data_IF_014204316596
#
_entry.id   IF_014204316596
#
_cell.length_a   1.000
_cell.length_b   1.000
_cell.length_c   1.000
_cell.angle_alpha   90.00
_cell.angle_beta   90.00
_cell.angle_gamma   90.00
#
_symmetry.space_group_name_H-M   'P 1'
#
loop_
_entity.id
_entity.type
_entity.pdbx_description
1 polymer ?
#
# COMPACT_ATOMS: atom_id res chain seq x y z
N UNK A 1 30.98 14.92 17.62
CA UNK A 1 30.04 14.14 17.07
C UNK A 1 30.69 13.16 15.71
N UNK A 2 30.79 11.98 15.32
CA UNK A 2 31.90 11.36 14.35
C UNK A 2 30.50 10.88 13.55
N UNK A 3 30.37 11.82 12.61
CA UNK A 3 29.13 10.78 11.37
C UNK A 3 30.05 9.86 10.36
N UNK A 4 29.67 8.95 10.65
CA UNK A 4 30.03 7.58 9.96
C UNK A 4 29.77 7.80 8.38
N UNK A 5 30.48 8.15 7.74
CA UNK A 5 29.65 7.80 6.16
C UNK A 5 30.14 6.59 6.04
N UNK A 6 28.86 5.69 6.39
CA UNK A 6 28.50 4.30 5.23
C UNK A 6 28.80 4.47 4.15
N UNK A 7 29.72 4.45 3.41
CA UNK A 7 29.66 3.88 1.82
C UNK A 7 28.70 2.80 1.45
N UNK A 8 27.59 3.14 0.81
CA UNK A 8 26.66 1.82 0.21
C UNK A 8 27.95 1.23 -0.44
N UNK A 9 27.75 0.00 0.22
CA UNK A 9 28.84 -0.75 -1.15
C UNK A 9 27.40 -1.63 -2.03
N UNK A 10 27.79 -1.03 -3.68
CA UNK A 10 26.81 -1.56 -4.54
C UNK A 10 27.25 -2.87 -4.34
N UNK A 11 25.82 -3.56 -4.18
CA UNK A 11 25.58 -5.03 -4.14
C UNK A 11 25.89 -5.56 -5.64
N UNK A 12 26.98 -6.41 -5.39
CA UNK A 12 28.06 -7.04 -6.67
C UNK A 12 27.10 -7.99 -7.23
N UNK A 13 26.78 -7.59 -8.73
CA UNK A 13 25.90 -7.93 -9.61
C UNK A 13 25.99 -9.24 -9.41
N UNK A 14 24.91 -10.11 -9.07
CA UNK A 14 24.73 -11.63 -9.06
C UNK A 14 24.92 -12.32 -10.49
N UNK A 15 26.28 -13.38 -10.47
CA UNK A 15 25.99 -14.19 -11.48
C UNK A 15 25.72 -15.37 -11.38
N UNK A 16 25.85 -15.86 -12.86
CA UNK A 16 24.96 -17.50 -12.70
C UNK A 16 26.37 -18.14 -12.35
N UNK A 17 26.28 -19.15 -11.90
CA UNK A 17 27.16 -20.43 -11.54
C UNK A 17 27.85 -20.81 -12.77
N UNK A 18 26.73 -21.23 -13.51
CA UNK A 18 26.60 -21.93 -14.35
C UNK A 18 27.24 -21.89 -15.72
N UNK A 19 26.80 -20.33 -16.21
CA UNK A 19 27.30 -19.89 -17.86
C UNK A 19 28.00 -18.16 -16.98
N UNK A 20 27.99 -17.41 -15.71
CA UNK A 20 28.66 -16.74 -15.75
C UNK A 20 27.74 -15.17 -15.86
N UNK A 21 26.43 -15.22 -17.07
CA UNK A 21 25.68 -13.92 -17.10
C UNK A 21 25.52 -13.51 -15.82
N UNK A 22 25.99 -12.15 -15.96
CA UNK A 22 25.00 -11.14 -14.75
C UNK A 22 22.88 -11.52 -14.48
N UNK A 23 22.68 -11.74 -13.46
CA UNK A 23 21.23 -12.04 -13.16
C UNK A 23 20.86 -10.84 -12.70
N UNK A 24 19.77 -10.28 -12.68
CA UNK A 24 19.10 -9.00 -11.91
C UNK A 24 17.87 -9.29 -11.35
N UNK A 25 17.95 -9.81 -9.55
CA UNK A 25 16.92 -10.25 -8.82
C UNK A 25 15.70 -8.66 -8.59
N UNK A 26 14.48 -8.59 -9.47
CA UNK A 26 13.94 -7.54 -8.94
C UNK A 26 13.19 -7.84 -7.58
N UNK A 27 12.97 -8.93 -7.03
CA UNK A 27 11.98 -9.39 -6.20
C UNK A 27 12.77 -10.47 -4.95
N UNK A 28 12.63 -10.09 -3.66
CA UNK A 28 13.38 -10.87 -2.63
C UNK A 28 12.84 -11.92 -2.58
N UNK A 29 11.38 -12.49 -3.17
CA UNK A 29 10.42 -13.55 -3.05
C UNK A 29 10.81 -14.76 -3.66
N UNK A 30 12.40 -14.66 -4.11
CA UNK A 30 12.63 -16.20 -4.86
C UNK A 30 13.76 -16.56 -4.00
N UNK A 31 13.65 -16.11 -2.51
CA UNK A 31 14.37 -16.67 -1.25
C UNK A 31 13.77 -18.51 -1.26
N UNK A 32 14.44 -19.12 -1.23
CA UNK A 32 14.30 -20.91 -1.00
C UNK A 32 13.61 -21.34 -2.15
N UNK A 33 13.29 -20.64 -3.10
CA UNK A 33 12.48 -21.20 -4.59
C UNK A 33 13.08 -21.76 -5.67
N UNK A 34 13.53 -22.66 -6.31
CA UNK A 34 14.19 -22.67 -7.92
C UNK A 34 13.62 -22.39 -8.93
N UNK A 35 14.71 -21.76 -9.96
CA UNK A 35 14.47 -20.99 -10.98
C UNK A 35 15.39 -21.21 -12.09
N UNK A 36 14.85 -21.31 -13.29
CA UNK A 36 15.85 -21.71 -14.56
C UNK A 36 16.60 -20.11 -14.70
N UNK A 37 17.60 -20.41 -14.84
CA UNK A 37 18.38 -19.59 -15.74
C UNK A 37 17.77 -18.96 -17.03
N UNK A 38 17.85 -17.53 -17.48
CA UNK A 38 17.29 -17.26 -18.57
C UNK A 38 18.06 -17.29 -19.92
N UNK A 39 19.61 -17.70 -19.62
CA UNK A 39 20.27 -17.66 -20.52
C UNK A 39 21.25 -19.15 -20.71
N UNK A 40 21.09 -20.27 -19.64
CA UNK A 40 21.40 -21.83 -19.92
C UNK A 40 20.51 -22.37 -19.46
N UNK A 41 19.09 -21.85 -19.26
CA UNK A 41 18.29 -22.74 -18.38
C UNK A 41 18.53 -23.66 -17.20
N UNK A 42 19.94 -23.86 -16.95
CA UNK A 42 20.38 -24.41 -15.08
C UNK A 42 19.40 -23.89 -14.00
N UNK A 43 19.09 -24.90 -13.33
CA UNK A 43 18.08 -24.75 -12.34
C UNK A 43 19.23 -24.20 -11.01
N UNK A 44 18.52 -22.83 -10.73
CA UNK A 44 19.36 -21.87 -9.39
C UNK A 44 18.23 -21.62 -8.60
N UNK A 45 19.18 -21.74 -7.42
CA UNK A 45 18.88 -21.57 -6.00
C UNK A 45 19.15 -20.51 -5.56
N UNK A 46 18.26 -19.22 -5.05
CA UNK A 46 18.58 -18.51 -3.91
C UNK A 46 18.53 -18.39 -2.48
N UNK A 47 19.88 -18.82 -2.08
CA UNK A 47 20.10 -18.76 -0.33
C UNK A 47 20.42 -17.81 0.17
N UNK A 48 19.74 -17.56 0.69
CA UNK A 48 20.38 -16.29 1.81
C UNK A 48 21.31 -16.59 2.45
N UNK A 49 22.74 -15.89 2.21
CA UNK A 49 23.72 -16.37 3.45
C UNK A 49 23.67 -15.11 4.69
N UNK A 50 24.17 -15.85 5.85
CA UNK A 50 24.04 -15.08 7.11
C UNK A 50 24.83 -13.97 6.46
N UNK A 51 24.53 -12.37 7.22
CA UNK A 51 24.89 -11.56 6.82
C UNK A 51 24.65 -10.99 5.32
N UNK A 52 23.38 -10.84 5.21
CA UNK A 52 22.74 -10.04 3.98
C UNK A 52 22.89 -10.13 2.75
N UNK A 53 24.37 -11.25 2.33
CA UNK A 53 24.74 -11.61 1.09
C UNK A 53 24.19 -12.89 0.68
N UNK A 54 23.35 -12.36 -0.63
CA UNK A 54 22.41 -13.25 -1.44
C UNK A 54 23.69 -14.24 -2.08
N UNK A 55 24.08 -15.79 -2.28
CA UNK A 55 24.51 -16.44 -2.67
C UNK A 55 23.68 -17.40 -3.60
N UNK A 56 23.60 -17.70 -4.90
CA UNK A 56 23.40 -18.66 -5.96
C UNK A 56 24.27 -19.49 -5.64
N UNK A 57 23.43 -20.51 -5.56
CA UNK A 57 24.04 -21.79 -5.67
C UNK A 57 22.99 -23.06 -6.58
N UNK A 58 23.57 -23.85 -7.32
CA UNK A 58 22.93 -24.79 -8.56
C UNK A 58 22.42 -25.50 -7.53
N UNK A 59 20.87 -25.86 -8.04
CA UNK A 59 19.89 -26.68 -7.07
C UNK A 59 20.05 -27.98 -7.09
N UNK A 60 20.80 -28.70 -7.92
CA UNK A 60 21.60 -29.78 -7.99
C UNK A 60 22.63 -30.24 -6.24
N UNK A 61 23.11 -29.10 -6.07
CA UNK A 61 24.65 -28.93 -4.74
C UNK A 61 24.00 -28.37 -3.35
N UNK A 62 22.20 -27.69 -3.28
CA UNK A 62 22.11 -27.52 -2.57
C UNK A 62 21.49 -29.27 -1.73
N UNK A 63 21.62 -29.69 -0.63
CA UNK A 63 21.31 -30.77 -0.27
C UNK A 63 19.77 -30.83 0.21
N UNK A 64 18.76 -32.05 -0.66
CA UNK A 64 17.40 -31.35 -0.06
C UNK A 64 17.10 -31.01 1.10
N UNK A 65 16.82 -29.99 1.41
CA UNK A 65 16.65 -29.60 3.14
C UNK A 65 15.88 -30.54 3.24
N UNK A 66 16.94 -31.27 4.76
CA UNK A 66 15.79 -32.90 5.46
C UNK A 66 15.60 -32.87 5.47
N UNK A 67 13.61 -33.39 5.01
CA UNK A 67 12.48 -33.47 4.59
C UNK A 67 12.19 -32.27 6.11
N UNK A 68 12.53 -31.30 5.43
CA UNK A 68 11.38 -30.30 6.03
C UNK A 68 9.88 -30.59 5.73
N UNK A 69 9.87 -31.28 6.65
CA UNK A 69 8.14 -31.26 6.96
C UNK A 69 6.99 -30.42 6.21
N UNK A 70 6.26 -31.16 5.13
CA UNK A 70 5.69 -30.25 4.29
C UNK A 70 5.10 -29.06 4.63
N UNK A 71 5.91 -27.58 4.91
CA UNK A 71 5.10 -26.45 5.23
C UNK A 71 3.95 -26.42 4.77
N UNK A 72 3.11 -27.04 4.77
CA UNK A 72 1.16 -26.53 4.74
C UNK A 72 1.36 -25.29 4.50
N UNK A 73 1.15 -24.92 2.91
CA UNK A 73 0.90 -23.37 3.18
C UNK A 73 0.19 -23.06 4.60
N UNK A 74 0.56 -22.03 5.13
CA UNK A 74 -0.20 -21.13 5.71
C UNK A 74 -1.30 -20.62 5.56
N UNK A 75 -2.24 -21.14 5.19
CA UNK A 75 -3.34 -20.86 6.12
C UNK A 75 -3.16 -20.18 7.39
N UNK A 76 -3.34 -19.12 7.43
CA UNK A 76 -2.91 -18.52 8.63
C UNK A 76 -3.73 -19.20 9.62
N UNK A 77 -2.53 -19.47 10.70
CA UNK A 77 -2.49 -20.17 11.72
C UNK A 77 -2.92 -18.07 12.61
N UNK A 78 -4.27 -18.53 12.75
CA UNK A 78 -4.74 -18.12 13.94
C UNK A 78 -4.07 -18.10 15.23
N UNK A 79 -3.39 -18.17 16.22
CA UNK A 79 -3.45 -18.32 17.23
C UNK A 79 -4.06 -20.18 17.54
N UNK A 80 -3.62 -20.96 18.34
CA UNK A 80 -4.77 -21.91 18.84
C UNK A 80 -5.57 -21.03 19.62
N UNK A 81 -6.34 -19.95 19.19
CA UNK A 81 -7.38 -20.04 20.09
C UNK A 81 -8.55 -21.22 20.05
N UNK A 82 -8.46 -21.83 21.23
CA UNK A 82 -9.90 -22.60 21.36
C UNK A 82 -11.08 -22.08 20.73
N UNK A 83 -11.58 -23.09 20.61
CA UNK A 83 -13.56 -22.43 19.84
C UNK A 83 -13.62 -22.11 21.19
N UNK A 84 -13.66 -22.61 22.56
CA UNK A 84 -14.10 -22.25 23.76
C UNK A 84 -13.85 -20.69 23.84
N UNK A 85 -12.61 -20.21 23.66
CA UNK A 85 -12.31 -19.37 24.23
C UNK A 85 -13.46 -17.45 23.21
N UNK A 86 -13.18 -18.07 21.53
CA UNK A 86 -14.27 -17.57 20.97
C UNK A 86 -15.12 -17.65 21.12
N UNK A 87 -15.96 -18.22 21.37
CA UNK A 87 -17.19 -18.80 22.10
C UNK A 87 -17.77 -17.31 23.73
N UNK A 88 -16.55 -18.02 24.42
CA UNK A 88 -16.72 -16.99 26.00
C UNK A 88 -16.75 -15.42 25.19
N UNK A 89 -15.78 -15.00 23.88
CA UNK A 89 -15.43 -13.59 23.60
C UNK A 89 -16.90 -13.26 23.14
N UNK A 90 -17.67 -13.85 22.62
CA UNK A 90 -18.55 -13.18 21.44
C UNK A 90 -19.89 -13.25 22.72
N UNK A 91 -20.02 -14.48 23.57
CA UNK A 91 -21.44 -13.94 24.57
C UNK A 91 -21.03 -12.75 25.72
N UNK A 92 -19.54 -12.66 25.70
CA UNK A 92 -19.12 -11.60 26.91
C UNK A 92 -19.47 -10.59 25.90
N UNK A 93 -19.53 -10.05 24.73
CA UNK A 93 -19.83 -8.83 23.98
C UNK A 93 -20.93 -8.70 23.97
N UNK A 94 -21.85 -10.04 23.75
CA UNK A 94 -23.49 -9.68 23.68
C UNK A 94 -24.21 -9.64 24.73
N UNK A 95 -23.56 -9.75 25.70
CA UNK A 95 -23.96 -9.79 27.34
C UNK A 95 -23.64 -8.35 27.64
N UNK A 96 -22.66 -7.15 27.74
CA UNK A 96 -22.29 -6.32 27.75
C UNK A 96 -22.93 -4.72 27.28
N UNK A 97 -23.57 -5.79 25.64
CA UNK A 97 -24.53 -5.01 24.65
C UNK A 97 -25.97 -4.81 25.33
N UNK A 98 -26.78 -5.98 25.79
CA UNK A 98 -27.73 -5.99 26.52
C UNK A 98 -27.60 -5.19 27.90
N UNK A 99 -26.70 -5.58 28.65
CA UNK A 99 -26.12 -4.70 29.99
C UNK A 99 -26.19 -2.98 29.42
N UNK A 100 -25.74 -2.62 28.81
CA UNK A 100 -25.87 -1.22 27.92
C UNK A 100 -26.95 -0.72 27.59
N UNK A 101 -27.80 -1.37 26.67
CA UNK A 101 -29.23 -1.46 26.60
C UNK A 101 -29.97 -1.18 27.46
N UNK A 102 -30.30 -2.56 28.48
CA UNK A 102 -31.06 -2.13 29.41
C UNK A 102 -30.70 -0.88 30.77
N UNK A 103 -29.50 -0.19 30.99
CA UNK A 103 -29.48 1.06 31.29
C UNK A 103 -29.61 2.24 30.99
N UNK A 104 -29.82 2.40 29.22
CA UNK A 104 -30.45 2.96 28.68
C UNK A 104 -31.71 3.29 28.61
N UNK A 105 -32.71 2.12 29.16
CA UNK A 105 -34.14 2.11 29.33
C UNK A 105 -34.26 3.15 31.10
N UNK A 106 -33.68 2.12 31.75
CA UNK A 106 -33.66 2.87 33.13
C UNK A 106 -33.48 4.39 32.94
N UNK A 107 -32.58 4.68 32.36
CA UNK A 107 -32.35 6.22 32.59
C UNK A 107 -33.62 7.34 31.73
N UNK A 108 -34.33 6.70 31.52
CA UNK A 108 -35.35 7.39 30.65
C UNK A 108 -36.65 8.55 32.21
N UNK A 109 -36.43 9.21 32.50
CA UNK A 109 -37.12 10.18 33.53
C UNK A 109 -38.42 9.77 33.09
N UNK A 110 -39.21 9.69 33.69
CA UNK A 110 -40.85 9.35 33.44
C UNK A 110 -41.21 10.84 33.44
N UNK A 111 -41.55 10.87 31.53
CA UNK A 111 -42.38 12.37 31.21
C UNK A 111 -43.42 12.45 32.41
N UNK A 112 -43.48 13.78 32.58
CA UNK A 112 -44.02 14.63 33.14
C UNK A 112 -45.33 14.88 32.68
N UNK A 113 -46.30 14.53 33.47
CA UNK A 113 -48.05 14.49 32.64
C UNK A 113 -48.27 16.01 32.49
N UNK A 114 -49.00 16.26 31.12
CA UNK A 114 -49.70 16.85 30.31
C UNK A 114 -50.23 18.21 31.52
N UNK A 115 -49.66 19.06 31.97
CA UNK A 115 -50.39 20.33 32.67
C UNK A 115 -51.26 20.65 30.95
N UNK A 116 -52.65 20.43 31.88
CA UNK A 116 -53.48 21.18 30.79
C UNK A 116 -53.60 22.60 31.24
N UNK A 117 -53.70 23.56 30.36
CA UNK A 117 -53.94 24.78 30.21
C UNK A 117 -52.84 25.64 30.60
N UNK A 118 -52.89 26.93 29.77
CA UNK A 118 -53.30 28.19 29.66
C UNK A 118 -53.05 28.89 28.48
N UNK A 119 -54.02 30.05 27.97
CA UNK A 119 -54.25 30.28 26.31
C UNK A 119 -53.85 31.83 27.02
N UNK A 120 -52.72 32.52 26.61
CA UNK A 120 -53.05 34.34 26.78
C UNK A 120 -53.12 34.56 24.79
N UNK A 121 -53.91 35.02 24.94
CA UNK A 121 -54.04 35.82 23.42
C UNK A 121 -53.53 37.47 23.20
N UNK A 122 -53.40 37.91 22.19
CA UNK A 122 -53.11 39.20 22.10
C UNK A 122 -52.56 40.25 22.75
N UNK A 123 -51.47 40.75 21.93
CA UNK A 123 -51.09 42.22 21.85
C UNK A 123 -50.02 42.74 20.75
N UNK A 124 -51.28 42.62 19.83
CA UNK A 124 -50.49 43.40 18.43
C UNK A 124 -50.31 45.07 18.85
N UNK A 125 -49.63 45.47 18.64
CA UNK A 125 -49.90 47.21 18.20
C UNK A 125 -48.69 47.99 17.94
N UNK A 126 -48.71 48.29 16.51
CA UNK A 126 -48.24 48.70 15.84
C UNK A 126 -47.63 50.38 16.31
N UNK A 127 -46.40 50.85 15.79
CA UNK A 127 -45.73 52.28 15.97
C UNK A 127 -44.87 52.47 14.65
N UNK A 128 -45.34 53.18 13.92
CA UNK A 128 -44.74 53.61 12.76
C UNK A 128 -43.82 54.73 13.60
N UNK A 129 -42.66 55.59 12.13
CA UNK A 129 -42.14 56.38 12.31
C UNK A 129 -40.96 57.00 12.56
N UNK A 130 -39.69 56.55 12.22
CA UNK A 130 -39.01 57.84 11.76
C UNK A 130 -38.27 57.45 10.78
N UNK A 131 -38.09 57.28 9.35
CA UNK A 131 -37.20 58.76 9.11
C UNK A 131 -35.58 58.51 9.13
N UNK A 132 -34.83 58.01 8.07
CA UNK A 132 -33.52 58.17 8.38
C UNK A 132 -32.58 57.87 6.52
N UNK A 133 -32.91 59.01 5.43
CA UNK A 133 -32.59 58.60 4.13
C UNK A 133 -30.80 58.30 4.46
N UNK A 134 -30.23 57.61 3.70
CA UNK A 134 -28.96 57.90 2.73
C UNK A 134 -28.67 56.98 1.54
N UNK A 135 -28.27 57.51 0.64
CA UNK A 135 -28.26 56.87 -0.29
C UNK A 135 -26.93 56.61 -0.66
N UNK A 136 -27.00 56.03 -1.96
CA UNK A 136 -25.80 55.07 -2.93
C UNK A 136 -25.69 53.60 -2.75
N UNK A 137 -25.46 52.41 -3.75
CA UNK A 137 -25.33 52.98 -5.15
C UNK A 137 -25.66 51.65 -5.71
N UNK A 138 -25.37 51.35 -7.36
CA UNK A 138 -26.03 50.71 -8.03
C UNK A 138 -25.14 48.80 -7.41
N UNK A 139 -25.87 48.08 -7.88
CA UNK A 139 -26.19 47.23 -9.25
C UNK A 139 -27.26 46.29 -9.13
N UNK A 140 -27.98 45.66 -10.11
CA UNK A 140 -28.85 44.75 -9.84
C UNK A 140 -28.85 43.55 -10.76
N UNK A 141 -28.64 42.35 -10.34
CA UNK A 141 -28.94 41.10 -10.93
C UNK A 141 -29.49 40.08 -9.78
N UNK A 142 -30.73 39.71 -9.97
CA UNK A 142 -31.41 38.78 -8.95
C UNK A 142 -31.19 37.31 -9.25
N UNK A 143 -31.03 36.69 -7.97
CA UNK A 143 -31.15 35.26 -7.96
C UNK A 143 -32.86 35.17 -7.42
N UNK A 144 -32.93 34.44 -8.71
CA UNK A 144 -34.63 33.51 -8.05
C UNK A 144 -34.91 32.73 -6.80
N UNK A 145 -35.50 32.92 -6.52
CA UNK A 145 -36.11 32.37 -5.27
C UNK A 145 -36.91 30.93 -5.76
N UNK A 146 -36.42 30.04 -5.29
CA UNK A 146 -37.74 28.68 -5.52
C UNK A 146 -37.34 28.29 -3.98
N UNK A 147 -38.69 28.72 -3.19
CA UNK A 147 -39.16 28.39 -1.92
C UNK A 147 -39.85 26.99 -1.85
N UNK A 148 -39.46 26.97 -1.01
CA UNK A 148 -40.39 25.47 0.15
C UNK A 148 -40.83 24.38 -0.28
N UNK A 149 -40.39 23.35 0.72
CA UNK A 149 -41.31 22.52 1.45
C UNK A 149 -40.88 21.61 1.95
N UNK A 150 -41.08 21.12 3.34
CA UNK A 150 -40.22 19.92 4.19
C UNK A 150 -41.49 18.95 4.47
N UNK A 151 -41.12 17.72 3.98
CA UNK A 151 -42.24 16.15 4.31
C UNK A 151 -42.07 15.93 5.55
N UNK A 152 -42.96 16.33 6.20
CA UNK A 152 -43.75 15.65 7.14
C UNK A 152 -43.35 13.98 7.32
N UNK A 153 -43.13 13.73 8.64
CA UNK A 153 -42.83 12.59 9.53
C UNK A 153 -44.42 11.84 9.52
N UNK A 154 -44.73 10.44 9.19
CA UNK A 154 -45.43 9.78 9.80
C UNK A 154 -45.23 8.00 9.46
N UNK A 155 -45.65 7.00 9.89
CA UNK A 155 -45.21 5.74 10.05
C UNK A 155 -45.87 4.60 10.09
N UNK A 156 -45.14 3.66 10.53
CA UNK A 156 -45.56 1.91 10.94
C UNK A 156 -45.71 1.46 9.45
N UNK A 157 -45.17 -0.19 10.20
CA UNK A 157 -45.42 -1.41 8.74
C UNK A 157 -45.09 -1.56 7.88
N UNK A 158 -43.81 -2.87 7.85
CA UNK A 158 -44.34 -4.07 7.62
C UNK A 158 -43.08 -4.95 7.68
N UNK A 159 -43.34 -5.83 8.24
CA UNK A 159 -42.38 -7.06 8.76
C UNK A 159 -42.07 -7.71 6.92
N UNK A 160 -40.95 -7.96 6.43
CA UNK A 160 -40.76 -8.82 5.60
C UNK A 160 -39.60 -9.82 5.54
N UNK A 161 -39.73 -10.50 5.94
CA UNK A 161 -39.20 -12.28 5.92
C UNK A 161 -38.45 -12.04 4.41
N UNK A 162 -37.34 -12.36 4.38
CA UNK A 162 -36.35 -12.61 3.36
C UNK A 162 -36.00 -14.13 3.99
N UNK A 163 -36.68 -14.81 2.87
CA UNK A 163 -36.69 -16.36 2.67
C UNK A 163 -35.17 -16.13 2.13
N UNK A 164 -34.39 -17.37 2.57
CA UNK A 164 -32.96 -17.95 1.97
C UNK A 164 -33.70 -18.52 0.81
N UNK A 165 -32.60 -18.07 -0.12
CA UNK A 165 -32.65 -19.48 -1.32
C UNK A 165 -31.91 -20.32 -0.56
N UNK A 166 -32.17 -21.47 -0.51
CA UNK A 166 -31.28 -22.82 -0.04
C UNK A 166 -31.16 -23.35 -1.66
N UNK A 167 -30.11 -22.96 -2.11
CA UNK A 167 -29.25 -23.56 -3.46
C UNK A 167 -28.51 -24.54 -3.14
N UNK A 168 -29.44 -25.68 -3.21
CA UNK A 168 -28.36 -27.28 -2.92
C UNK A 168 -27.61 -27.09 -4.24
N UNK A 169 -26.12 -27.54 -4.11
CA UNK A 169 -25.22 -27.40 -5.26
C UNK A 169 -25.92 -29.19 -5.62
N UNK A 170 -26.24 -29.07 -6.74
CA UNK A 170 -26.81 -30.45 -7.11
C UNK A 170 -25.26 -31.15 -8.18
N UNK A 171 -25.28 -32.54 -7.89
CA UNK A 171 -23.51 -33.33 -8.39
C UNK A 171 -23.74 -32.95 -9.46
N UNK A 172 -23.38 -32.45 -10.79
CA UNK A 172 -22.83 -32.88 -11.61
C UNK A 172 -21.48 -33.39 -11.85
N UNK A 173 -21.51 -34.40 -12.50
CA UNK A 173 -20.71 -35.67 -12.80
C UNK A 173 -20.89 -35.52 -14.03
N UNK A 174 -19.95 -35.30 -14.82
CA UNK A 174 -19.50 -36.14 -16.67
C UNK A 174 -18.46 -34.96 -17.03
N UNK A 175 -17.75 -35.76 -18.07
CA UNK A 175 -16.99 -36.79 -17.98
C UNK A 175 -15.20 -36.68 -18.57
N UNK A 176 -14.50 -37.22 -18.08
CA UNK A 176 -13.34 -37.63 -18.92
C UNK A 176 -13.57 -37.27 -20.88
N UNK A 177 -12.43 -36.10 -21.19
CA UNK A 177 -11.91 -35.98 -22.58
C UNK A 177 -10.65 -35.62 -22.50
N UNK A 178 -9.52 -36.34 -22.90
CA UNK A 178 -8.28 -35.75 -23.23
C UNK A 178 -8.66 -35.08 -24.92
N UNK A 179 -7.59 -33.95 -25.30
CA UNK A 179 -7.07 -34.34 -26.63
C UNK A 179 -5.58 -34.09 -26.33
N UNK A 180 -4.64 -35.35 -26.42
CA UNK A 180 -3.33 -34.70 -27.14
C UNK A 180 -3.24 -34.36 -28.57
N UNK A 181 -2.49 -33.40 -28.98
CA UNK A 181 -1.51 -32.64 -29.82
C UNK A 181 -0.79 -31.53 -29.55
N UNK A 182 0.05 -30.95 -29.16
CA UNK A 182 1.10 -30.97 -30.58
C UNK A 182 2.44 -30.75 -30.50
N UNK A 183 3.47 -31.15 -30.80
CA UNK A 183 4.96 -30.68 -30.49
C UNK A 183 4.77 -29.79 -31.52
N UNK A 184 5.55 -28.52 -31.93
CA UNK A 184 6.01 -27.99 -32.93
C UNK A 184 7.30 -28.40 -32.51
N UNK A 185 7.96 -28.67 -34.01
CA UNK A 185 9.60 -29.38 -34.39
C UNK A 185 10.65 -28.46 -34.14
N UNK A 186 11.56 -29.87 -33.97
CA UNK A 186 12.69 -29.68 -33.82
C UNK A 186 13.79 -28.75 -34.72
N UNK A 187 14.06 -27.64 -34.99
CA UNK A 187 15.08 -26.43 -35.32
C UNK A 187 16.40 -27.12 -35.24
N UNK A 188 16.67 -28.04 -36.12
CA UNK A 188 18.45 -28.03 -36.10
C UNK A 188 18.67 -26.81 -36.21
N UNK A 189 19.55 -26.61 -35.53
CA UNK A 189 21.06 -25.31 -36.09
C UNK A 189 22.36 -26.25 -35.94
N UNK A 190 23.05 -25.75 -36.97
CA UNK A 190 24.35 -26.35 -37.59
C UNK A 190 25.32 -26.16 -36.52
N UNK A 191 26.16 -27.35 -35.82
CA UNK A 191 27.25 -26.66 -35.14
C UNK A 191 28.44 -26.01 -36.00
N UNK A 192 28.70 -24.80 -35.70
CA UNK A 192 29.90 -24.62 -35.98
C UNK A 192 30.66 -24.02 -35.38
N UNK A 193 31.89 -25.31 -35.36
CA UNK A 193 33.25 -25.07 -34.74
C UNK A 193 33.96 -23.93 -35.84
N UNK A 194 34.75 -23.33 -34.70
CA UNK A 194 36.49 -22.58 -35.04
C UNK A 194 37.67 -23.71 -34.47
N UNK A 195 38.50 -23.82 -35.70
CA UNK A 195 39.48 -24.84 -35.25
C UNK A 195 40.82 -24.54 -34.40
N UNK A 196 41.06 -25.73 -33.44
CA UNK A 196 42.50 -25.50 -33.27
C UNK A 196 43.26 -25.65 -34.05
N UNK A 197 44.12 -24.47 -34.55
CA UNK A 197 46.08 -24.73 -34.81
C UNK A 197 46.70 -24.24 -33.95
N UNK A 198 47.84 -24.62 -33.40
CA UNK A 198 48.84 -24.80 -32.89
C UNK A 198 49.77 -23.67 -34.07
N UNK A 199 51.11 -23.59 -33.46
CA UNK A 199 52.29 -23.85 -32.25
C UNK A 199 53.34 -22.73 -31.59
N UNK A 200 53.96 -22.39 -31.15
CA UNK A 200 55.59 -22.37 -30.81
C UNK A 200 56.18 -21.48 -31.70
N UNK A 201 56.61 -20.06 -31.13
CA UNK A 201 57.99 -19.21 -31.20
C UNK A 201 58.22 -18.89 -30.05
N UNK A 202 59.86 -19.32 -29.86
CA UNK A 202 60.64 -19.14 -28.99
C UNK A 202 61.95 -18.09 -28.89
N UNK A 203 61.81 -17.14 -28.47
CA UNK A 203 63.47 -16.54 -28.15
C UNK A 203 62.96 -14.43 -28.18
N UNK A 204 63.94 -14.26 -27.45
CA UNK A 204 64.38 -13.77 -26.05
C UNK A 204 64.20 -12.77 -25.62
N UNK A 205 64.72 -12.49 -24.43
CA UNK A 205 65.11 -11.34 -23.80
C UNK A 205 65.26 -10.31 -24.33
N UNK A 206 64.52 -9.32 -23.75
CA UNK A 206 64.60 -7.49 -23.65
C UNK A 206 64.33 -7.04 -22.46
N UNK A 207 64.83 -6.44 -21.45
CA UNK A 207 64.70 -5.61 -20.61
C UNK A 207 64.58 -4.75 -21.01
N UNK A 208 63.00 -4.38 -21.39
CA UNK A 208 62.20 -3.22 -21.55
C UNK A 208 61.42 -2.92 -20.25
N UNK A 209 62.09 -1.79 -19.63
CA UNK A 209 61.16 -1.00 -18.24
C UNK A 209 59.67 -1.18 -18.44
N UNK A 210 58.52 -1.68 -18.16
CA UNK A 210 57.38 -1.72 -18.05
C UNK A 210 56.73 -0.50 -17.38
N UNK A 211 56.69 0.42 -18.01
CA UNK A 211 55.73 1.53 -17.46
C UNK A 211 54.49 1.13 -17.11
N UNK A 212 54.12 0.91 -15.83
CA UNK A 212 53.04 0.68 -15.33
C UNK A 212 51.77 1.56 -16.02
N UNK A 213 50.47 1.03 -16.68
CA UNK A 213 49.71 1.93 -17.27
C UNK A 213 49.08 2.85 -16.03
N UNK A 214 48.92 4.04 -16.62
CA UNK A 214 48.21 5.15 -15.85
C UNK A 214 47.25 4.48 -15.37
N UNK A 215 46.76 4.31 -14.04
CA UNK A 215 45.59 3.80 -13.81
C UNK A 215 44.56 5.25 -14.31
N UNK A 216 43.84 5.49 -15.35
CA UNK A 216 42.84 6.30 -15.44
C UNK A 216 41.69 6.64 -14.80
N UNK A 217 42.06 7.64 -13.88
CA UNK A 217 41.29 7.97 -12.61
C UNK A 217 39.86 8.04 -12.83
N UNK A 218 39.09 6.79 -12.07
CA UNK A 218 37.97 6.28 -12.60
C UNK A 218 36.90 7.70 -12.66
N UNK A 219 36.21 8.12 -13.93
CA UNK A 219 35.82 9.36 -13.91
C UNK A 219 34.58 9.29 -12.99
N UNK A 220 34.38 9.64 -11.82
CA UNK A 220 32.97 9.73 -11.34
C UNK A 220 31.78 9.90 -12.29
N UNK A 221 30.96 9.35 -11.96
CA UNK A 221 30.08 8.92 -12.45
C UNK A 221 28.94 10.42 -12.23
N UNK A 222 28.81 11.25 -13.06
CA UNK A 222 28.27 12.34 -13.06
C UNK A 222 26.55 12.25 -12.01
N UNK A 223 26.56 12.56 -11.05
CA UNK A 223 25.33 12.41 -10.14
C UNK A 223 24.31 13.11 -10.95
N UNK A 224 23.15 12.09 -10.75
CA UNK A 224 21.89 12.78 -11.38
C UNK A 224 21.14 13.83 -11.11
N UNK A 225 20.59 14.56 -11.59
CA UNK A 225 20.14 15.96 -11.43
C UNK A 225 18.72 15.06 -10.39
N UNK A 226 18.73 16.52 -9.18
CA UNK A 226 18.06 15.41 -8.16
C UNK A 226 16.95 16.24 -9.08
N UNK A 227 15.25 15.34 -9.45
CA UNK A 227 14.18 15.92 -9.65
C UNK A 227 12.97 16.25 -8.27
N UNK A 228 12.90 17.49 -8.62
CA UNK A 228 11.98 18.17 -8.10
C UNK A 228 10.54 17.19 -7.58
N UNK A 229 9.90 17.53 -5.68
CA UNK A 229 9.46 16.73 -5.49
C UNK A 229 7.95 16.81 -6.08
N UNK A 230 7.67 18.17 -6.41
CA UNK A 230 6.00 18.25 -7.12
C UNK A 230 6.36 17.71 -8.18
N UNK A 231 7.41 17.15 -9.29
CA UNK A 231 7.02 16.52 -9.98
C UNK A 231 7.03 15.13 -9.75
N UNK A 232 7.65 14.39 -8.81
CA UNK A 232 7.13 13.08 -8.04
C UNK A 232 6.03 12.91 -7.57
N UNK A 233 5.28 13.88 -6.97
CA UNK A 233 4.23 13.94 -6.62
C UNK A 233 3.06 13.65 -7.39
N UNK A 234 3.48 14.47 -8.92
CA UNK A 234 2.33 14.26 -9.67
C UNK A 234 2.22 13.24 -10.62
N UNK A 235 2.72 12.00 -10.06
CA UNK A 235 3.72 10.53 -10.73
C UNK A 235 2.31 9.98 -11.08
N UNK A 236 1.64 9.69 -11.71
CA UNK A 236 0.40 8.47 -11.83
C UNK A 236 0.57 7.57 -11.69
N UNK A 237 0.10 6.90 -10.75
CA UNK A 237 -0.20 5.57 -10.40
C UNK A 237 -1.55 5.25 -11.45
N UNK A 238 -1.47 3.36 -11.90
CA UNK A 238 -2.43 3.06 -12.90
C UNK A 238 -3.85 2.59 -11.70
N UNK A 239 -3.10 2.05 -11.07
CA UNK A 239 -3.98 1.57 -9.44
C UNK A 239 -3.55 1.49 -8.26
N UNK A 240 -4.07 1.38 -7.06
CA UNK A 240 -3.84 1.31 -5.96
C UNK A 240 -4.79 0.31 -4.92
N UNK A 241 -4.80 -0.70 -4.77
CA UNK A 241 -5.60 -1.41 -4.00
C UNK A 241 -5.40 -2.05 -2.73
N UNK A 242 -6.04 -2.26 -1.73
CA UNK A 242 -5.30 -2.68 -0.52
C UNK A 242 -6.44 -3.79 0.00
N UNK A 243 -5.65 -4.96 -0.09
CA UNK A 243 -6.72 -6.23 0.00
C UNK A 243 -6.87 -6.08 1.77
N UNK A 244 -6.41 -5.65 3.04
CA UNK A 244 -6.49 -5.71 4.10
C UNK A 244 -6.75 -4.51 4.77
N UNK A 245 -6.87 -3.77 5.46
CA UNK A 245 -7.01 -2.48 6.28
C UNK A 245 -5.31 -2.46 6.83
N UNK A 246 -4.76 -1.26 6.19
CA UNK A 246 -3.37 -0.92 6.69
C UNK A 246 -3.53 0.27 7.36
N UNK A 247 -2.24 0.41 8.52
CA UNK A 247 -2.22 1.70 9.05
C UNK A 247 -1.78 3.24 8.22
N UNK A 248 -1.99 4.05 8.97
CA UNK A 248 -1.83 5.36 7.73
C UNK A 248 -0.38 5.44 7.81
N UNK A 249 0.52 5.58 9.13
CA UNK A 249 1.55 5.30 9.27
C UNK A 249 2.22 4.67 8.03
N UNK A 250 1.88 3.54 8.10
CA UNK A 250 2.75 2.53 7.02
C UNK A 250 2.29 2.81 5.63
N UNK A 251 1.05 3.19 5.13
CA UNK A 251 0.93 3.96 4.07
C UNK A 251 1.80 4.84 3.91
N UNK A 252 2.19 6.19 4.67
CA UNK A 252 2.71 7.16 4.40
C UNK A 252 4.37 6.82 3.90
N UNK A 253 5.04 5.32 4.58
CA UNK A 253 6.07 4.77 3.94
C UNK A 253 6.53 3.88 2.87
N UNK A 254 4.99 3.81 2.72
CA UNK A 254 5.11 3.60 1.20
C UNK A 254 4.95 4.47 0.35
N UNK A 255 4.76 5.66 0.54
CA UNK A 255 5.07 7.10 -0.01
C UNK A 255 6.22 7.50 -0.57
N UNK A 256 6.73 7.58 0.78
CA UNK A 256 8.18 8.27 1.00
C UNK A 256 8.85 7.07 0.19
N UNK A 257 8.63 5.49 0.17
CA UNK A 257 9.68 4.91 -0.56
C UNK A 257 8.88 4.86 -2.05
N UNK A 258 7.87 5.23 -2.85
CA UNK A 258 7.96 5.55 -4.20
C UNK A 258 8.12 7.47 -4.50
N UNK A 259 8.28 8.04 -3.53
CA UNK A 259 8.64 9.12 -3.83
C UNK A 259 10.85 9.56 -3.26
N UNK A 260 11.36 8.53 -2.74
CA UNK A 260 12.63 8.56 -2.53
C UNK A 260 13.02 9.97 -1.65
N UNK A 261 12.23 9.95 -0.89
CA UNK A 261 12.22 11.11 0.08
C UNK A 261 11.51 10.97 1.52
N UNK A 262 12.47 11.36 2.30
CA UNK A 262 11.81 11.69 3.90
C UNK A 262 9.94 12.14 3.62
N UNK A 263 9.28 11.96 4.66
CA UNK A 263 7.60 12.35 4.77
C UNK A 263 8.29 12.75 6.28
N UNK A 264 7.92 14.30 6.71
CA UNK A 264 8.05 14.41 8.23
C UNK A 264 7.03 15.01 8.59
N UNK A 265 6.63 14.79 10.22
CA UNK A 265 5.23 15.73 10.79
C UNK A 265 6.16 16.69 11.25
N UNK A 266 5.88 17.99 10.83
CA UNK A 266 5.96 19.05 11.31
C UNK A 266 5.87 19.19 12.89
N UNK A 267 6.41 19.86 13.99
CA UNK A 267 6.90 20.10 15.13
C UNK A 267 5.20 20.77 16.19
N UNK A 268 4.71 21.48 15.15
CA UNK A 268 3.61 22.46 15.33
C UNK A 268 2.39 21.30 15.42
N UNK A 269 2.54 20.36 14.83
CA UNK A 269 1.17 19.09 14.98
C UNK A 269 1.12 18.34 16.81
N UNK A 270 -0.14 18.94 16.97
CA UNK A 270 -0.59 17.84 18.16
C UNK A 270 -0.40 16.13 18.39
N UNK A 271 0.32 15.91 19.61
CA UNK A 271 0.60 14.61 19.79
C UNK A 271 -0.87 13.59 19.11
N UNK A 272 -2.46 14.45 19.26
CA UNK A 272 -3.48 13.16 18.94
C UNK A 272 -3.50 13.49 17.46
N UNK A 273 -3.17 14.12 16.45
CA UNK A 273 -3.45 13.94 15.50
C UNK A 273 -2.41 13.10 15.28
N UNK A 274 -1.25 13.21 15.65
CA UNK A 274 -0.12 12.05 14.85
C UNK A 274 -0.69 10.63 15.40
N UNK A 275 -1.51 10.08 16.27
CA UNK A 275 -1.99 9.00 17.05
C UNK A 275 -3.48 8.69 15.94
N UNK A 276 -3.75 9.79 15.33
CA UNK A 276 -5.01 9.43 13.79
C UNK A 276 -4.01 8.95 12.56
N UNK A 277 -2.44 8.90 12.36
CA UNK A 277 -2.13 8.03 11.65
C UNK A 277 -1.67 6.68 12.22
N UNK A 278 -2.07 6.30 13.36
CA UNK A 278 -2.06 4.91 13.62
C UNK A 278 -3.44 3.99 13.26
N UNK A 279 -4.39 4.62 13.23
CA UNK A 279 -5.59 4.01 12.74
C UNK A 279 -5.42 3.31 10.99
N UNK A 280 -5.99 2.29 11.24
CA UNK A 280 -5.83 1.24 9.83
C UNK A 280 -7.19 1.41 8.77
N UNK A 281 -6.99 1.94 7.74
CA UNK A 281 -7.79 2.50 6.68
C UNK A 281 -7.60 1.28 5.52
N UNK A 282 -8.62 1.27 4.76
CA UNK A 282 -8.77 0.17 3.34
C UNK A 282 -8.90 1.52 2.18
N UNK A 283 -8.00 1.77 1.30
CA UNK A 283 -7.47 2.37 0.07
C UNK A 283 -8.13 1.38 -0.96
N UNK A 284 -9.10 1.78 -2.32
CA UNK A 284 -9.13 1.39 -3.55
C UNK A 284 -9.33 2.27 -4.17
N UNK A 285 -8.10 2.83 -5.10
CA UNK A 285 -8.51 4.24 -6.18
C UNK A 285 -7.43 3.37 -7.40
N UNK A 286 -8.36 4.37 -8.27
CA UNK A 286 -7.81 4.11 -9.76
C UNK A 286 -7.42 5.13 -10.35
N UNK A 287 -6.71 5.14 -11.47
CA UNK A 287 -5.70 6.44 -12.05
C UNK A 287 -5.42 7.80 -11.56
N UNK A 288 -4.81 7.19 -9.89
CA UNK A 288 -4.41 8.36 -8.85
C UNK A 288 -3.16 9.00 -9.46
N UNK A 289 -2.74 10.11 -8.77
CA UNK A 289 -1.33 10.70 -8.76
C UNK A 289 -0.95 10.31 -7.27
N UNK A 290 0.40 10.13 -6.99
CA UNK A 290 0.65 10.16 -5.85
C UNK A 290 0.52 11.24 -4.65
N UNK A 291 0.05 12.13 -4.90
CA UNK A 291 -0.26 13.79 -3.99
C UNK A 291 -1.73 12.97 -4.14
N UNK A 292 -2.70 12.31 -4.37
CA UNK A 292 -4.02 12.32 -4.60
C UNK A 292 -4.36 11.04 -3.46
N UNK A 293 -3.26 9.89 -3.66
CA UNK A 293 -2.66 8.73 -2.97
C UNK A 293 -2.63 9.72 -1.30
N UNK A 294 -1.63 10.36 -1.05
CA UNK A 294 -1.15 11.07 -0.05
C UNK A 294 -2.29 11.82 0.39
N UNK A 295 -3.27 12.87 0.17
CA UNK A 295 -4.04 13.21 0.32
C UNK A 295 -5.68 12.37 0.28
N UNK A 296 -5.84 11.24 0.28
CA UNK A 296 -6.89 10.02 0.20
C UNK A 296 -5.82 9.26 1.88
N UNK A 297 -4.70 9.08 2.22
CA UNK A 297 -3.97 8.53 3.41
C UNK A 297 -4.92 9.53 4.33
N UNK A 298 -4.11 10.83 4.12
CA UNK A 298 -4.69 11.74 5.27
C UNK A 298 -5.88 12.13 5.37
N UNK A 299 -6.87 12.10 4.98
CA UNK A 299 -8.42 11.72 4.92
C UNK A 299 -8.64 11.88 6.28
N UNK A 300 -9.49 13.00 7.34
CA UNK A 300 -10.29 12.20 8.49
C UNK A 300 -8.86 12.58 9.92
N UNK A 301 -7.50 13.15 9.20
CA UNK A 301 -6.97 13.48 10.06
C UNK A 301 -6.57 14.50 10.77
N UNK A 302 -7.01 16.08 9.99
CA UNK A 302 -6.81 17.11 9.87
C UNK A 302 -5.35 17.47 9.57
N UNK A 303 -4.16 16.55 8.46
CA UNK A 303 -3.18 17.16 8.28
C UNK A 303 -3.28 17.74 6.47
N UNK A 304 -2.15 18.36 6.51
CA UNK A 304 -2.24 18.77 5.09
C UNK A 304 -0.63 18.52 4.89
N UNK A 305 -0.07 17.92 3.42
CA UNK A 305 0.94 17.61 3.01
C UNK A 305 1.18 19.14 2.46
N UNK A 306 2.39 19.47 2.92
CA UNK A 306 3.24 20.35 1.91
C UNK A 306 4.38 20.34 1.55
N UNK A 307 4.78 20.62 0.50
CA UNK A 307 6.35 20.61 0.20
C UNK A 307 7.17 22.11 0.71
N UNK A 308 8.55 21.46 0.86
CA UNK A 308 9.17 22.57 1.71
C UNK A 308 10.68 22.04 1.61
N UNK A 309 11.23 22.73 0.18
CA UNK A 309 12.25 22.35 -0.52
C UNK A 309 12.19 20.96 -1.50
N UNK A 310 13.18 19.80 -0.76
CA UNK A 310 13.28 18.78 -1.28
C UNK A 310 12.46 17.40 0.05
N UNK A 311 11.85 17.97 0.46
CA UNK A 311 11.59 17.57 1.70
C UNK A 311 9.27 17.67 1.78
N UNK A 312 8.60 16.68 2.11
CA UNK A 312 7.39 16.49 2.48
C UNK A 312 6.92 16.74 4.05
N UNK A 313 6.41 17.86 3.95
CA UNK A 313 5.84 17.52 5.33
C UNK A 313 4.45 17.62 5.75
N UNK A 314 4.12 16.84 6.62
CA UNK A 314 2.74 16.96 7.35
C UNK A 314 2.46 17.88 8.52
N UNK A 315 1.69 19.08 8.18
CA UNK A 315 1.32 20.04 8.96
C UNK A 315 -0.09 19.91 9.35
N UNK A 316 -0.67 20.40 10.71
CA UNK A 316 -2.27 20.88 10.88
C UNK A 316 -2.82 21.88 10.12
N UNK A 317 -4.17 21.35 9.53
CA UNK A 317 -4.65 22.35 8.65
C UNK A 317 -4.90 23.41 9.31
N UNK A 318 -4.73 24.60 8.93
CA UNK A 318 -5.21 25.80 9.76
C UNK A 318 -6.63 25.93 9.56
N UNK A 319 -7.21 26.12 10.44
CA UNK A 319 -8.69 25.79 10.59
C UNK A 319 -9.33 27.55 9.43
#
# INVERSE_FOLDING_TARGET
MTTNLRAAAEPSPLRCPACGVPLRLRDKRFVGATFPCPACEEKLALVSAEQDRWVLQLAATVAPPASAKPRRLMAWQLPNVSPLVVAWSVAGLMGMVLVAALWRQASVPPASPPTAGVRPQLAQTDAAAELGASPNDADATPPAQVSTAPPKVHPAAELTEITTPDVSPEVVSTPAASPANELPPAVSRPSESPPATQPLDEAPVSAHSVSLPQTAVPHAPPVPPKVPVEVLLNQRLVSFQQSQPISRKRLLATVEDLLDRPIRVADDVPMEMADRLQTAITLQLEQVTVADLLRAILEGTQLVAACVGDEVQLRAAQP
#
